data_IF_546614833234
#
_entry.id   IF_546614833234
#
_cell.length_a   1.000
_cell.length_b   1.000
_cell.length_c   1.000
_cell.angle_alpha   90.00
_cell.angle_beta   90.00
_cell.angle_gamma   90.00
#
_symmetry.space_group_name_H-M   'P 1'
#
loop_
_entity.id
_entity.type
_entity.pdbx_description
1 polymer ?
#
# COMPACT_ATOMS: atom_id res chain seq x y z
N UNK A 1 11.55 -12.63 -16.27
CA UNK A 1 10.11 -12.62 -15.85
C UNK A 1 9.73 -12.09 -15.62
N UNK A 2 8.33 -11.08 -15.63
CA UNK A 2 8.21 -10.40 -15.26
C UNK A 2 6.94 -11.12 -14.10
N UNK A 3 7.36 -10.15 -12.86
CA UNK A 3 6.92 -10.11 -11.38
C UNK A 3 5.45 -10.34 -11.38
N UNK A 4 4.69 -9.53 -12.06
CA UNK A 4 3.16 -8.72 -12.22
C UNK A 4 2.71 -9.46 -13.26
N UNK A 5 1.34 -10.69 -13.19
CA UNK A 5 0.55 -10.50 -14.18
C UNK A 5 0.10 -9.52 -15.10
N UNK A 6 -0.68 -8.61 -14.08
CA UNK A 6 -1.41 -7.41 -15.00
C UNK A 6 -0.81 -5.97 -14.21
N UNK A 7 -0.89 -4.98 -15.27
CA UNK A 7 -0.28 -3.53 -14.81
C UNK A 7 -1.28 -2.88 -14.72
N UNK A 8 -1.22 -1.91 -13.60
CA UNK A 8 -2.73 -0.89 -14.04
C UNK A 8 -2.35 0.11 -14.17
N UNK A 9 -2.59 1.41 -15.14
CA UNK A 9 -2.58 2.60 -15.11
C UNK A 9 -3.72 3.15 -14.43
N UNK A 10 -3.25 4.43 -13.94
CA UNK A 10 -4.75 4.90 -13.54
C UNK A 10 -4.60 6.74 -13.19
N UNK A 11 -5.44 7.17 -13.43
CA UNK A 11 -6.06 8.50 -14.46
C UNK A 11 -6.12 9.04 -13.20
N UNK A 12 -6.25 10.38 -12.38
CA UNK A 12 -6.61 10.88 -11.53
C UNK A 12 -7.24 12.21 -11.34
N UNK A 13 -8.57 12.39 -11.33
CA UNK A 13 -9.25 13.77 -11.27
C UNK A 13 -10.00 14.03 -10.27
N UNK A 14 -10.73 15.40 -9.95
CA UNK A 14 -11.16 16.09 -8.96
C UNK A 14 -12.40 14.70 -8.36
N UNK A 15 -13.00 14.66 -9.14
CA UNK A 15 -14.17 13.77 -8.61
C UNK A 15 -14.00 12.27 -8.97
N UNK A 16 -13.10 11.89 -9.85
CA UNK A 16 -13.22 10.38 -10.53
C UNK A 16 -11.59 9.94 -10.41
N UNK A 17 -11.50 8.92 -10.39
CA UNK A 17 -10.29 7.86 -10.80
C UNK A 17 -10.75 7.29 -11.96
N UNK A 18 -9.69 6.90 -12.79
CA UNK A 18 -10.01 6.32 -13.86
C UNK A 18 -8.83 5.38 -13.61
N UNK A 19 -8.82 4.10 -14.01
CA UNK A 19 -8.19 2.77 -13.81
C UNK A 19 -7.69 1.86 -15.16
N UNK A 20 -7.10 1.33 -15.60
CA UNK A 20 -6.69 0.91 -16.77
C UNK A 20 -5.95 -0.02 -16.61
N UNK A 21 -6.27 -1.54 -16.60
CA UNK A 21 -5.75 -2.93 -15.89
C UNK A 21 -5.02 -3.14 -17.71
N UNK A 22 -3.91 -3.89 -18.55
CA UNK A 22 -3.42 -4.31 -18.75
C UNK A 22 -4.55 -5.20 -19.62
N UNK A 23 -4.99 -5.94 -18.70
CA UNK A 23 -6.21 -7.60 -19.02
C UNK A 23 -7.49 -6.99 -18.75
N UNK A 24 -7.69 -5.92 -17.44
CA UNK A 24 -9.11 -5.91 -17.47
C UNK A 24 -10.16 -4.39 -17.84
N UNK A 25 -8.91 -3.93 -18.66
CA UNK A 25 -8.84 -2.82 -19.97
C UNK A 25 -9.49 -1.75 -17.92
N UNK A 26 -11.07 -1.00 -18.81
CA UNK A 26 -10.64 0.69 -18.18
C UNK A 26 -12.11 0.56 -17.53
N UNK A 27 -11.59 0.97 -15.88
CA UNK A 27 -12.64 1.33 -14.83
C UNK A 27 -12.25 3.00 -14.30
N UNK A 28 -13.47 3.35 -13.92
CA UNK A 28 -14.01 4.64 -13.43
C UNK A 28 -14.43 4.45 -12.29
N UNK A 29 -13.78 5.10 -11.32
CA UNK A 29 -14.53 4.96 -9.91
C UNK A 29 -14.68 6.75 -9.12
N UNK A 30 -15.41 6.79 -8.44
CA UNK A 30 -15.58 8.22 -7.75
C UNK A 30 -14.75 8.32 -6.53
N UNK A 31 -13.92 9.59 -6.52
CA UNK A 31 -12.85 10.57 -6.01
C UNK A 31 -13.17 10.08 -4.80
N UNK A 32 -13.83 9.19 -3.86
CA UNK A 32 -14.78 9.39 -2.66
C UNK A 32 -14.28 8.21 -1.57
N UNK A 33 -14.98 7.64 -0.51
CA UNK A 33 -15.25 6.73 0.02
C UNK A 33 -15.66 5.49 -0.52
N UNK A 34 -16.56 6.00 -1.06
CA UNK A 34 -17.34 4.96 -1.86
C UNK A 34 -16.88 4.02 -3.04
N UNK A 35 -15.98 5.31 -3.85
CA UNK A 35 -15.74 4.80 -5.13
C UNK A 35 -13.99 4.04 -4.89
N UNK A 36 -13.41 4.96 -3.60
CA UNK A 36 -11.96 3.78 -3.47
C UNK A 36 -12.96 2.14 -2.75
N UNK A 37 -13.91 1.97 -2.13
CA UNK A 37 -14.16 0.75 -1.90
C UNK A 37 -14.61 -0.16 -2.73
N UNK A 38 -15.57 0.44 -3.65
CA UNK A 38 -15.74 -0.05 -5.20
C UNK A 38 -14.23 -0.40 -6.10
N UNK A 39 -13.78 0.38 -6.03
CA UNK A 39 -12.11 0.13 -6.92
C UNK A 39 -11.00 -1.03 -6.02
N UNK A 40 -11.32 -0.74 -4.67
CA UNK A 40 -10.59 -1.71 -3.82
C UNK A 40 -11.06 -3.31 -3.85
N UNK A 41 -12.58 -3.60 -4.52
CA UNK A 41 -13.11 -4.64 -4.63
C UNK A 41 -12.68 -4.75 -5.96
N UNK A 42 -12.87 -4.52 -6.59
CA UNK A 42 -12.66 -4.42 -8.14
C UNK A 42 -11.30 -4.96 -8.79
N UNK A 43 -10.14 -4.37 -8.22
CA UNK A 43 -9.09 -3.76 -8.56
C UNK A 43 -7.82 -4.57 -8.69
N UNK A 44 -8.05 -5.22 -6.68
CA UNK A 44 -6.89 -5.57 -6.21
C UNK A 44 -7.30 -6.92 -5.63
N UNK A 45 -6.88 -8.45 -6.51
CA UNK A 45 -7.07 -9.45 -5.96
C UNK A 45 -6.15 -9.69 -4.37
N UNK A 46 -5.11 -8.86 -4.26
CA UNK A 46 -4.11 -9.23 -3.35
C UNK A 46 -3.66 -7.31 -2.67
N UNK A 47 -3.30 -7.35 -1.92
CA UNK A 47 -2.52 -6.10 -0.66
C UNK A 47 -1.37 -5.44 -1.83
N UNK A 48 -0.86 -6.69 -1.86
CA UNK A 48 0.69 -5.80 -2.35
C UNK A 48 0.42 -5.33 -3.56
N UNK A 49 -0.62 -4.99 -5.01
CA UNK A 49 -1.25 -4.86 -5.45
C UNK A 49 -1.33 -2.75 -5.39
N UNK A 50 -2.11 -3.03 -3.92
CA UNK A 50 -2.70 -1.80 -3.48
C UNK A 50 -1.47 -0.73 -2.68
N UNK A 51 -0.34 -1.80 -2.46
CA UNK A 51 0.51 -1.14 -1.75
C UNK A 51 1.61 -0.40 -3.03
N UNK A 52 1.39 -1.10 -4.14
CA UNK A 52 2.35 -0.58 -5.19
C UNK A 52 2.20 0.35 -5.66
N UNK A 53 0.91 0.48 -5.83
CA UNK A 53 -0.38 1.54 -6.24
C UNK A 53 -0.34 3.22 -5.54
N UNK A 54 -0.37 3.21 -4.20
CA UNK A 54 0.29 3.63 -3.67
C UNK A 54 1.38 4.45 -3.25
N UNK A 55 2.70 3.59 -4.30
CA UNK A 55 4.02 3.92 -3.97
C UNK A 55 4.56 3.56 -2.89
N UNK A 56 4.24 2.64 -2.36
CA UNK A 56 5.08 2.91 -0.74
C UNK A 56 5.85 1.18 -0.86
N UNK A 57 5.76 0.52 -2.26
CA UNK A 57 6.84 -0.27 -2.00
C UNK A 57 8.08 0.14 -2.77
N UNK A 58 9.14 -0.75 -2.20
CA UNK A 58 10.64 -0.26 -2.03
C UNK A 58 10.86 -1.06 -4.01
N UNK A 59 11.06 -0.15 -4.79
CA UNK A 59 11.52 -0.60 -5.87
C UNK A 59 13.19 -0.82 -5.85
N UNK A 60 13.20 -1.89 -6.14
CA UNK A 60 14.77 -2.27 -6.71
C UNK A 60 15.30 -2.03 -8.03
N UNK A 61 15.94 -0.52 -8.14
CA UNK A 61 16.43 -0.48 -9.94
C UNK A 61 18.17 -0.76 -10.61
N UNK A 62 17.47 -1.71 -11.20
CA UNK A 62 18.55 -2.81 -11.91
C UNK A 62 18.19 -2.32 -13.23
N UNK A 63 19.56 -1.43 -13.60
CA UNK A 63 19.46 -1.36 -15.15
C UNK A 63 20.97 -1.72 -15.24
N UNK A 64 21.75 -3.10 -15.83
CA UNK A 64 22.85 -3.26 -15.91
C UNK A 64 23.23 -4.11 -14.87
N UNK A 65 24.72 -4.61 -15.11
CA UNK A 65 25.49 -5.45 -13.74
C UNK A 65 26.21 -4.43 -13.06
N UNK A 66 26.56 -3.09 -12.99
CA UNK A 66 26.77 -2.38 -12.40
C UNK A 66 25.94 -1.21 -11.59
N UNK A 67 24.54 -1.11 -11.45
CA UNK A 67 23.70 0.31 -10.74
C UNK A 67 23.11 -1.13 -9.42
N UNK A 68 23.79 -1.39 -8.66
CA UNK A 68 23.03 -2.15 -7.24
C UNK A 68 22.87 -0.63 -5.55
N UNK A 69 21.67 0.33 -6.59
CA UNK A 69 21.19 0.84 -5.94
C UNK A 69 20.68 0.71 -4.92
N UNK A 70 20.66 1.13 -3.31
CA UNK A 70 20.01 0.97 -2.56
C UNK A 70 18.30 1.06 -3.09
N UNK A 71 17.59 0.68 -2.32
CA UNK A 71 15.96 0.40 -3.25
C UNK A 71 15.40 1.57 -1.92
N UNK A 72 14.52 2.26 -3.11
CA UNK A 72 13.66 3.50 -2.93
C UNK A 72 12.54 3.14 -2.95
N UNK A 73 11.90 3.79 -1.92
CA UNK A 73 10.26 3.81 -2.92
C UNK A 73 9.92 4.34 -4.19
N UNK A 74 8.88 3.70 -4.68
CA UNK A 74 8.68 4.12 -6.13
C UNK A 74 7.76 5.57 -6.12
N UNK A 75 8.59 6.36 -6.91
CA UNK A 75 7.79 7.82 -6.62
C UNK A 75 6.53 8.07 -8.08
N UNK A 76 6.48 6.94 -8.97
CA UNK A 76 5.45 6.62 -9.94
C UNK A 76 3.80 6.78 -8.79
N UNK A 77 3.70 6.13 -7.95
CA UNK A 77 2.18 6.02 -7.21
C UNK A 77 1.84 7.69 -6.82
N UNK A 78 0.44 7.65 -6.40
CA UNK A 78 0.05 8.67 -6.00
C UNK A 78 0.67 9.39 -5.04
N UNK A 79 0.68 10.41 -5.07
CA UNK A 79 1.49 11.59 -4.05
C UNK A 79 0.31 12.06 -2.92
N UNK A 80 -0.59 12.16 -3.73
CA UNK A 80 -1.60 12.64 -2.46
C UNK A 80 -2.13 12.09 -1.56
N UNK A 81 -2.77 10.15 -1.79
CA UNK A 81 -2.97 9.74 -0.97
C UNK A 81 -1.38 8.72 -0.06
N UNK A 82 0.04 9.13 -0.78
CA UNK A 82 1.04 8.61 0.01
C UNK A 82 1.49 9.82 1.44
N UNK A 83 1.25 10.82 0.97
CA UNK A 83 1.40 12.12 1.78
C UNK A 83 -0.13 11.58 2.82
N UNK A 84 -1.55 11.62 2.73
CA UNK A 84 -2.28 11.04 3.70
C UNK A 84 -1.86 9.76 4.66
N UNK A 85 -1.43 8.71 4.13
CA UNK A 85 -0.87 7.69 4.32
C UNK A 85 0.09 8.04 5.32
N UNK A 86 1.27 9.00 4.59
CA UNK A 86 1.97 9.12 6.00
C UNK A 86 1.57 9.84 7.17
N UNK A 87 0.33 10.87 6.53
CA UNK A 87 -0.52 11.42 8.26
C UNK A 87 -0.96 10.78 8.97
N UNK A 88 -1.92 9.88 8.58
CA UNK A 88 -2.40 8.35 9.02
C UNK A 88 -1.39 7.95 10.26
N UNK A 89 0.14 7.85 9.15
CA UNK A 89 0.83 6.56 9.94
C UNK A 89 1.56 7.28 11.33
N UNK A 90 1.61 8.10 11.51
CA UNK A 90 2.01 8.88 12.97
C UNK A 90 0.76 8.52 13.94
N UNK A 91 -0.26 8.67 13.71
CA UNK A 91 -1.35 8.17 14.50
C UNK A 91 -1.50 6.73 14.75
N UNK A 92 -1.42 6.04 13.80
CA UNK A 92 -1.29 4.67 13.99
C UNK A 92 0.21 3.90 14.60
N UNK A 93 1.30 5.18 14.81
CA UNK A 93 2.45 4.41 15.84
C UNK A 93 2.01 4.93 17.17
N UNK A 94 1.04 5.56 17.66
CA UNK A 94 0.82 5.87 18.40
C UNK A 94 -0.57 4.87 19.21
N UNK A 95 -1.69 5.04 18.24
CA UNK A 95 -2.89 4.30 18.92
C UNK A 95 -2.82 2.54 18.16
N UNK A 96 -2.15 2.17 17.13
CA UNK A 96 -2.54 0.82 16.87
C UNK A 96 -1.38 0.01 17.35
N UNK A 97 -1.24 -0.68 18.19
CA UNK A 97 -0.40 -1.80 18.55
C UNK A 97 0.46 -2.24 17.57
N UNK A 98 0.21 -2.88 16.71
CA UNK A 98 0.36 -3.88 15.71
C UNK A 98 1.72 -3.22 15.02
N UNK A 99 1.10 -1.53 15.10
CA UNK A 99 2.06 -0.29 13.96
C UNK A 99 3.32 -0.25 14.89
N UNK A 100 2.98 -0.11 16.28
CA UNK A 100 3.72 0.48 17.27
C UNK A 100 4.54 -0.73 17.29
N UNK A 101 4.76 -1.41 17.87
CA UNK A 101 5.90 -3.11 17.88
C UNK A 101 6.16 -3.06 16.94
N UNK A 102 6.03 -2.94 15.32
CA UNK A 102 6.60 -3.17 14.39
C UNK A 102 7.47 -2.22 14.45
N UNK A 103 7.29 -0.79 14.48
CA UNK A 103 8.09 0.41 14.29
C UNK A 103 9.41 0.17 15.53
N UNK A 104 8.89 -0.07 16.78
CA UNK A 104 9.61 -0.15 17.76
C UNK A 104 10.97 -1.63 17.36
N UNK A 105 9.89 -2.61 17.10
CA UNK A 105 10.64 -4.00 16.47
C UNK A 105 12.04 -3.86 15.74
N UNK A 106 11.70 -2.89 14.29
CA UNK A 106 12.76 -2.78 13.66
C UNK A 106 13.55 -1.40 14.17
N UNK A 107 13.50 -0.36 14.91
CA UNK A 107 14.23 0.61 15.01
C UNK A 107 15.54 -0.03 16.45
N UNK A 108 14.94 -1.40 16.91
CA UNK A 108 15.54 -1.68 18.12
C UNK A 108 16.97 -2.46 17.60
N UNK A 109 16.63 -2.91 16.45
CA UNK A 109 16.99 -3.71 15.33
C UNK A 109 18.63 -3.11 14.87
N UNK A 110 18.76 -1.62 14.86
CA UNK A 110 19.32 -0.88 14.59
C UNK A 110 18.93 -0.29 12.80
N UNK A 111 17.35 -0.51 12.59
CA UNK A 111 17.43 0.15 11.25
C UNK A 111 17.34 1.09 11.26
N UNK A 112 17.00 2.34 10.17
CA UNK A 112 16.91 3.52 10.27
C UNK A 112 15.44 3.80 10.17
N UNK A 113 14.87 4.77 10.83
CA UNK A 113 13.51 5.22 11.34
C UNK A 113 12.37 5.57 10.22
N UNK A 114 12.94 6.00 9.54
CA UNK A 114 12.63 5.78 7.67
C UNK A 114 12.23 4.68 6.95
N UNK A 115 13.13 3.92 7.34
CA UNK A 115 12.78 2.37 7.03
C UNK A 115 11.56 1.56 7.72
N UNK A 116 11.43 2.05 9.07
CA UNK A 116 10.67 1.59 10.10
C UNK A 116 8.94 1.98 9.44
N UNK A 117 9.08 3.69 9.16
CA UNK A 117 7.81 4.03 9.03
C UNK A 117 7.65 3.25 7.76
N UNK A 118 8.07 3.19 6.61
CA UNK A 118 7.87 2.35 5.48
C UNK A 118 7.36 1.17 5.38
N UNK A 119 7.64 0.25 6.50
CA UNK A 119 6.84 -0.94 7.46
C UNK A 119 5.90 -0.40 7.94
N UNK A 120 5.48 0.31 8.62
CA UNK A 120 4.26 0.41 9.37
C UNK A 120 3.60 0.99 8.03
N UNK A 121 3.93 1.79 6.86
CA UNK A 121 2.49 2.12 6.56
C UNK A 121 2.04 1.29 5.46
N UNK A 122 3.47 -0.17 5.02
CA UNK A 122 2.88 -1.15 4.49
C UNK A 122 2.16 -2.20 5.41
N UNK A 123 1.93 -2.07 6.51
CA UNK A 123 1.39 -2.70 7.54
C UNK A 123 0.06 -2.17 7.95
N UNK A 124 -0.40 -0.69 7.66
CA UNK A 124 -1.98 0.31 8.14
C UNK A 124 -2.46 -0.10 6.64
N UNK A 125 -1.73 -0.35 5.55
CA UNK A 125 -3.01 0.17 4.49
C UNK A 125 -3.10 -1.50 4.27
N UNK A 126 -2.23 -2.52 4.50
CA UNK A 126 -2.67 -4.07 4.60
C UNK A 126 -4.13 -4.39 5.50
N UNK A 127 -3.88 -3.40 6.63
CA UNK A 127 -5.10 -3.48 7.84
C UNK A 127 -5.97 -2.76 7.12
N UNK A 128 -6.41 -1.36 6.71
CA UNK A 128 -7.35 -1.04 5.62
C UNK A 128 -8.20 -1.98 4.79
N UNK A 129 -7.07 -2.33 4.08
CA UNK A 129 -7.15 -3.09 3.05
C UNK A 129 -8.68 -4.12 3.45
N UNK A 130 -7.94 -5.05 4.25
CA UNK A 130 -8.19 -6.29 5.22
C UNK A 130 -9.82 -5.68 5.49
N UNK A 131 -9.89 -4.74 5.94
CA UNK A 131 -11.19 -3.93 6.71
C UNK A 131 -12.19 -3.50 5.57
N UNK A 132 -11.70 -2.62 4.42
CA UNK A 132 -12.63 -2.80 3.54
C UNK A 132 -13.14 -3.84 2.74
N UNK A 133 -12.60 -4.89 2.29
CA UNK A 133 -12.63 -6.25 1.73
C UNK A 133 -13.80 -6.80 2.47
N UNK A 134 -13.55 -6.82 3.96
CA UNK A 134 -14.14 -7.79 4.96
C UNK A 134 -15.39 -7.45 5.57
N UNK A 135 -15.72 -5.61 5.49
CA UNK A 135 -16.81 -5.17 5.78
C UNK A 135 -16.94 -5.22 7.74
N UNK A 136 -15.86 -6.05 8.24
CA UNK A 136 -15.96 -6.17 9.54
C UNK A 136 -15.16 -5.32 10.16
N UNK A 137 -15.56 -4.96 10.90
CA UNK A 137 -14.60 -3.33 11.87
C UNK A 137 -13.23 -3.56 12.57
N UNK A 138 -12.26 -2.97 12.54
CA UNK A 138 -10.96 -3.23 13.04
C UNK A 138 -10.85 -4.08 14.44
N UNK A 139 -10.30 -5.18 14.38
CA UNK A 139 -9.86 -5.73 15.35
C UNK A 139 -8.47 -5.87 15.54
N UNK A 140 -8.38 -5.47 16.67
CA UNK A 140 -6.57 -5.63 17.63
C UNK A 140 -6.70 -6.87 17.65
N UNK A 141 -6.98 -8.03 18.33
CA UNK A 141 -6.46 -9.31 18.13
C UNK A 141 -7.06 -9.90 17.50
N UNK A 142 -7.27 -9.54 16.09
CA UNK A 142 -7.40 -10.44 14.98
C UNK A 142 -5.63 -11.13 14.61
N UNK A 143 -5.89 -12.33 14.08
CA UNK A 143 -4.50 -13.33 13.89
C UNK A 143 -5.09 -14.04 12.77
N UNK A 144 -4.21 -12.81 11.43
CA UNK A 144 -4.54 -13.54 10.36
C UNK A 144 -4.21 -15.28 10.11
N UNK A 145 -5.00 -16.31 9.87
CA UNK A 145 -5.10 -17.42 9.98
C UNK A 145 -4.57 -17.79 8.54
N UNK A 146 -3.27 -18.26 8.73
CA UNK A 146 -2.50 -18.37 7.34
C UNK A 146 -2.95 -20.19 6.95
N UNK A 147 -3.89 -19.64 5.94
CA UNK A 147 -4.54 -21.20 5.10
C UNK A 147 -3.13 -22.05 4.13
N UNK A 148 -2.81 -23.05 4.99
CA UNK A 148 -1.71 -23.92 4.43
C UNK A 148 -1.76 -24.17 3.04
#
# INVERSE_FOLDING_TARGET
MNKYKETFGVGISKDVFDVHGSETGHHQYNNDESGFIAFAKAITVNASQLCSYVGITPTIRESGSSVRGRARISKVGNRKLRNLLFLCLFNACKHNKACRDLYQRIVNKGKSKKLALIAVANKLLKQCFAIARSGRPYDETHVSILIR
#
